data_IF_794202459645
#
_entry.id   IF_794202459645
#
_cell.length_a   1.000
_cell.length_b   1.000
_cell.length_c   1.000
_cell.angle_alpha   90.00
_cell.angle_beta   90.00
_cell.angle_gamma   90.00
#
_symmetry.space_group_name_H-M   'P 1'
#
loop_
_entity.id
_entity.type
_entity.pdbx_description
1 polymer ?
#
# COMPACT_ATOMS: atom_id res chain seq x y z
N UNK A 1 5.73 -7.38 -4.32
CA UNK A 1 4.75 -7.92 -5.08
C UNK A 1 3.24 -7.67 -5.08
N UNK A 2 2.62 -8.16 -5.84
CA UNK A 2 1.13 -7.26 -6.11
C UNK A 2 0.16 -8.12 -4.84
N UNK A 3 0.79 -8.74 -3.46
CA UNK A 3 0.17 -9.21 -2.71
C UNK A 3 0.35 -7.98 -1.48
N UNK A 4 1.47 -8.07 -1.34
CA UNK A 4 1.83 -6.80 -0.23
C UNK A 4 1.86 -5.49 -0.61
N UNK A 5 1.99 -5.10 -1.96
CA UNK A 5 2.28 -4.27 -2.88
C UNK A 5 3.94 -3.39 -2.56
N UNK A 6 4.83 -4.04 -1.49
CA UNK A 6 6.01 -3.42 -1.28
C UNK A 6 6.92 -4.30 -2.54
N UNK A 7 7.39 -3.43 -3.49
CA UNK A 7 7.83 -3.49 -4.74
C UNK A 7 9.65 -4.49 -4.52
N UNK A 8 10.02 -4.85 -5.69
CA UNK A 8 11.83 -5.70 -5.38
C UNK A 8 11.26 -6.83 -5.06
N UNK A 9 10.67 -7.99 -5.07
CA UNK A 9 10.26 -9.26 -5.06
C UNK A 9 9.23 -10.01 -5.22
N UNK A 10 9.09 -10.96 -5.98
CA UNK A 10 8.04 -12.25 -6.51
C UNK A 10 7.15 -12.31 -5.71
N UNK A 11 6.18 -12.37 -6.17
CA UNK A 11 4.76 -13.16 -5.51
C UNK A 11 5.46 -14.71 -4.91
N UNK A 12 5.63 -15.65 -4.95
CA UNK A 12 6.27 -16.54 -4.16
C UNK A 12 7.46 -16.45 -3.09
N UNK A 13 8.23 -15.59 -3.38
CA UNK A 13 9.17 -14.98 -1.85
C UNK A 13 8.73 -14.17 -1.31
N UNK A 14 7.57 -13.88 -1.23
CA UNK A 14 7.17 -12.55 -0.12
C UNK A 14 6.18 -13.53 1.34
N UNK A 15 6.83 -12.74 2.06
CA UNK A 15 6.72 -13.28 3.57
C UNK A 15 5.51 -12.52 4.42
N UNK A 16 4.29 -11.77 3.39
CA UNK A 16 3.33 -11.30 4.15
C UNK A 16 2.18 -12.04 3.85
N UNK A 17 1.88 -12.32 5.38
CA UNK A 17 0.76 -13.29 5.53
C UNK A 17 -0.26 -12.90 4.62
N UNK A 18 -0.92 -11.91 4.90
CA UNK A 18 -2.20 -11.31 4.32
C UNK A 18 -1.85 -10.33 2.94
N UNK A 19 -3.57 -10.35 1.47
CA UNK A 19 -2.43 -8.93 0.60
C UNK A 19 -2.80 -8.01 1.96
N UNK A 20 -1.76 -6.74 1.43
CA UNK A 20 -2.35 -5.20 1.32
C UNK A 20 -3.23 -4.56 0.92
N UNK A 21 -3.99 -3.53 1.68
CA UNK A 21 -4.95 -2.43 1.41
C UNK A 21 -4.02 -1.66 0.56
N UNK A 22 -4.46 -0.90 -0.77
CA UNK A 22 -3.77 -0.07 -1.88
C UNK A 22 -3.80 1.03 -1.26
N UNK A 23 -4.93 1.46 -0.37
CA UNK A 23 -5.14 2.58 -0.28
C UNK A 23 -4.41 2.77 1.13
N UNK A 24 -4.14 2.59 1.97
CA UNK A 24 -3.50 2.41 3.35
C UNK A 24 -2.66 2.44 3.75
N UNK A 25 -2.57 0.50 2.71
CA UNK A 25 -0.98 -0.27 3.00
C UNK A 25 -1.42 -1.44 4.83
N UNK A 26 -2.52 -1.21 4.87
CA UNK A 26 -2.82 -1.93 5.95
C UNK A 26 -3.11 -3.36 5.25
N UNK A 27 -2.86 -4.27 6.87
CA UNK A 27 -2.96 -6.13 6.45
C UNK A 27 -4.76 -6.38 6.24
N UNK A 28 -5.42 -6.21 5.48
CA UNK A 28 -6.71 -6.07 4.88
C UNK A 28 -6.72 -6.02 3.32
N UNK A 29 -7.58 -6.40 2.99
CA UNK A 29 -7.92 -6.29 1.12
C UNK A 29 -8.54 -4.94 1.15
N UNK A 30 -8.50 -4.37 -0.09
CA UNK A 30 -8.80 -2.52 0.16
C UNK A 30 -10.37 -2.85 0.12
N UNK A 31 -11.16 -3.78 -0.31
CA UNK A 31 -12.63 -3.90 -0.50
C UNK A 31 -13.05 -3.85 1.42
N UNK A 32 -12.11 -4.21 2.33
CA UNK A 32 -12.14 -4.09 3.89
C UNK A 32 -11.86 -2.45 4.49
N UNK A 33 -11.36 -1.87 3.93
CA UNK A 33 -11.04 -0.93 4.53
C UNK A 33 -11.73 0.46 5.18
N UNK A 34 -13.15 0.79 4.69
CA UNK A 34 -13.79 1.43 5.84
C UNK A 34 -13.96 0.49 7.10
N UNK A 35 -14.07 -0.67 7.25
CA UNK A 35 -14.15 -1.62 8.19
C UNK A 35 -13.04 -1.68 9.01
N UNK A 36 -11.45 -1.82 8.49
CA UNK A 36 -10.87 -2.74 8.95
C UNK A 36 -9.36 -1.61 9.25
N UNK A 37 -9.51 0.10 8.41
CA UNK A 37 -8.51 0.26 8.13
C UNK A 37 -8.69 1.37 9.64
N UNK A 38 -7.50 1.50 10.21
CA UNK A 38 -7.19 2.89 11.36
C UNK A 38 -7.81 4.27 11.13
N UNK A 39 -7.81 4.45 9.75
CA UNK A 39 -8.30 5.60 9.36
C UNK A 39 -9.89 6.20 8.78
N UNK A 40 -9.97 4.78 9.29
CA UNK A 40 -11.42 5.08 9.07
C UNK A 40 -12.62 4.18 10.43
N UNK A 41 -11.93 3.53 11.42
CA UNK A 41 -12.53 3.19 12.78
C UNK A 41 -12.44 4.60 13.48
N UNK A 42 -14.04 5.11 13.69
CA UNK A 42 -14.39 6.17 14.50
C UNK A 42 -15.56 6.54 14.45
N UNK A 43 -16.08 7.74 14.88
CA UNK A 43 -17.52 7.85 15.13
C UNK A 43 -18.27 8.79 13.91
N UNK A 44 -17.45 8.84 13.04
CA UNK A 44 -17.54 9.08 11.70
C UNK A 44 -17.52 8.04 10.37
N UNK A 45 -18.50 6.97 10.82
CA UNK A 45 -18.33 5.62 9.60
C UNK A 45 -18.82 6.08 8.42
N UNK A 46 -17.98 6.27 7.05
CA UNK A 46 -18.32 6.59 5.82
C UNK A 46 -19.34 5.57 5.68
N UNK A 47 -20.69 6.76 5.31
CA UNK A 47 -21.39 5.86 4.79
C UNK A 47 -21.57 5.31 3.77
N UNK A 48 -21.60 3.65 3.83
CA UNK A 48 -21.25 2.11 3.12
C UNK A 48 -21.05 2.64 1.60
N UNK A 49 -20.70 3.85 1.18
CA UNK A 49 -20.45 4.24 -0.46
C UNK A 49 -19.32 5.03 -0.45
N UNK A 50 -18.98 6.19 0.21
CA UNK A 50 -18.45 7.15 0.00
C UNK A 50 -16.85 6.80 0.36
N UNK A 51 -16.32 7.82 -0.58
CA UNK A 51 -14.81 7.45 -0.15
C UNK A 51 -14.44 7.86 0.89
N UNK A 52 -13.38 6.74 1.41
CA UNK A 52 -12.28 7.53 2.44
C UNK A 52 -11.94 8.46 2.02
N UNK A 53 -12.10 9.78 3.33
CA UNK A 53 -11.43 10.95 3.44
C UNK A 53 -10.23 11.44 3.17
N UNK A 54 -9.31 10.34 3.72
CA UNK A 54 -7.72 10.35 3.38
C UNK A 54 -7.21 10.14 2.19
N UNK A 55 -6.38 10.96 2.00
CA UNK A 55 -5.78 10.41 0.71
C UNK A 55 -4.94 9.20 0.76
N UNK A 56 -4.71 7.89 -0.13
CA UNK A 56 -3.77 6.66 -0.24
C UNK A 56 -2.36 7.34 0.54
N UNK A 57 -1.73 6.09 0.58
CA UNK A 57 -0.55 6.41 1.17
C UNK A 57 0.49 5.20 0.38
N UNK A 58 1.56 5.15 0.25
CA UNK A 58 2.32 4.66 -0.94
C UNK A 58 3.20 3.75 0.27
N UNK A 59 3.10 2.45 0.65
CA UNK A 59 4.05 1.75 1.27
C UNK A 59 5.48 1.39 0.73
N UNK A 60 5.70 2.77 -0.37
CA UNK A 60 6.87 2.03 -1.11
C UNK A 60 7.68 3.56 -1.06
N UNK A 61 7.03 4.80 -1.12
CA UNK A 61 7.54 5.92 -0.86
C UNK A 61 7.26 6.49 0.22
N UNK A 62 5.94 6.56 0.34
CA UNK A 62 5.39 6.95 1.50
C UNK A 62 4.37 8.16 1.43
N UNK A 63 4.29 8.95 -0.18
CA UNK A 63 3.95 9.52 -0.82
C UNK A 63 2.09 9.22 -1.04
N UNK A 64 1.34 10.38 -0.90
CA UNK A 64 -0.17 10.52 -1.22
C UNK A 64 -0.55 9.97 -2.10
N UNK A 65 -0.46 8.41 -2.79
CA UNK A 65 -1.14 7.75 -3.77
C UNK A 65 -0.85 6.34 -3.60
N UNK A 66 -1.29 5.53 -4.43
CA UNK A 66 -1.61 4.52 -4.23
C UNK A 66 -0.12 3.89 -4.99
N UNK A 67 0.48 2.45 -4.15
CA UNK A 67 1.37 1.62 -4.77
C UNK A 67 1.42 0.98 -5.96
N UNK A 68 0.34 1.17 -6.63
CA UNK A 68 0.04 0.82 -7.97
C UNK A 68 0.25 1.66 -8.95
N UNK A 69 -0.01 3.39 -8.60
CA UNK A 69 -0.26 4.39 -9.65
C UNK A 69 1.14 3.92 -10.59
N UNK A 70 0.85 4.88 -11.70
CA UNK A 70 1.93 4.84 -12.38
C UNK A 70 3.30 6.00 -12.16
N UNK A 71 2.49 7.03 -11.62
CA UNK A 71 2.86 8.49 -11.37
C UNK A 71 4.25 7.80 -10.24
N UNK A 72 4.18 7.11 -9.47
CA UNK A 72 4.54 6.50 -8.77
C UNK A 72 6.15 5.22 -9.06
N UNK A 73 7.10 5.92 -9.00
CA UNK A 73 8.61 5.53 -9.64
C UNK A 73 8.97 4.42 -9.10
N UNK A 74 8.79 3.08 -7.84
CA UNK A 74 8.34 2.36 -7.55
C UNK A 74 7.50 1.67 -7.94
N UNK A 75 6.35 1.77 -8.90
CA UNK A 75 5.51 1.32 -9.48
C UNK A 75 6.51 1.03 -11.11
N UNK A 76 7.10 2.21 -11.55
CA UNK A 76 7.34 1.86 -12.92
C UNK A 76 8.57 1.03 -12.91
N UNK A 77 9.89 0.96 -11.89
CA UNK A 77 10.48 -0.01 -11.46
C UNK A 77 9.81 -1.28 -10.62
N UNK A 78 9.04 -1.75 -10.04
CA UNK A 78 8.50 -2.93 -9.64
C UNK A 78 9.03 -3.79 -9.89
N UNK A 79 9.49 -4.25 -10.93
CA UNK A 79 10.50 -5.44 -11.40
C UNK A 79 12.11 -5.16 -11.23
N UNK A 80 12.38 -4.38 -10.75
CA UNK A 80 13.80 -3.98 -11.16
C UNK A 80 14.35 -3.83 -9.51
N UNK A 81 14.58 -5.57 -9.06
CA UNK A 81 14.61 -5.55 -7.61
C UNK A 81 16.43 -4.49 -7.21
N UNK A 82 17.54 -4.45 -8.15
CA UNK A 82 18.38 -3.33 -7.44
C UNK A 82 18.33 -2.44 -7.65
N UNK A 83 17.37 -1.63 -8.40
CA UNK A 83 16.62 -0.06 -7.73
C UNK A 83 15.99 -0.41 -6.99
N UNK A 84 14.99 -0.68 -6.82
CA UNK A 84 14.36 -0.67 -5.29
C UNK A 84 15.01 -1.04 -4.32
N UNK A 85 16.02 -1.84 -4.16
CA UNK A 85 16.87 -2.17 -2.88
C UNK A 85 17.72 -0.89 -2.80
N UNK A 86 18.30 0.20 -3.80
CA UNK A 86 18.63 1.44 -3.44
C UNK A 86 18.10 2.53 -2.98
N UNK A 87 16.80 2.60 -3.30
CA UNK A 87 15.91 3.47 -3.60
C UNK A 87 14.51 3.70 -2.41
N UNK A 88 14.42 2.07 -1.88
CA UNK A 88 13.61 2.15 -0.80
C UNK A 88 13.64 3.33 0.03
N UNK A 89 12.93 3.80 1.26
CA UNK A 89 13.06 4.71 2.07
C UNK A 89 13.55 3.42 3.05
N UNK A 90 14.63 3.67 3.96
CA UNK A 90 14.92 2.90 5.09
C UNK A 90 14.15 3.07 5.94
N UNK A 91 13.76 2.32 6.36
CA UNK A 91 12.26 1.80 7.47
C UNK A 91 13.30 2.45 8.97
N UNK A 92 12.76 3.84 8.82
CA UNK A 92 13.05 4.32 10.40
C UNK A 92 12.79 3.07 11.41
N UNK A 93 14.46 2.67 12.06
CA UNK A 93 14.13 1.74 13.27
C UNK A 93 13.27 2.18 14.46
#
# INVERSE_FOLDING_TARGET
CSACLRWGHARPVCHSITCRCNHCGGNHLEQEHHQRAACCQGGNPTPGNAPCPHPPKCVNCGAAHKATERTCPFYGHRHDCDWISQHQPHAAS
#
